data_IF_031540844246
#
_entry.id   IF_031540844246
#
_cell.length_a   1.000
_cell.length_b   1.000
_cell.length_c   1.000
_cell.angle_alpha   90.00
_cell.angle_beta   90.00
_cell.angle_gamma   90.00
#
_symmetry.space_group_name_H-M   'P 1'
#
loop_
_entity.id
_entity.type
_entity.pdbx_description
1 polymer ?
#
# COMPACT_ATOMS: atom_id res chain seq x y z
N UNK A 1 15.44 -3.36 -22.23
CA UNK A 1 14.63 -3.79 -21.34
C UNK A 1 13.67 -2.50 -20.51
N UNK A 2 12.58 -2.22 -20.38
CA UNK A 2 11.81 -1.36 -20.18
C UNK A 2 11.89 -0.63 -18.48
N UNK A 3 12.27 -0.06 -17.94
CA UNK A 3 12.62 0.29 -16.66
C UNK A 3 11.11 0.01 -15.97
N UNK A 4 10.67 -0.93 -15.18
CA UNK A 4 9.56 -0.68 -14.66
C UNK A 4 9.36 0.30 -13.56
N UNK A 5 8.33 0.82 -13.38
CA UNK A 5 7.57 2.09 -12.02
C UNK A 5 8.11 1.63 -10.86
N UNK A 6 7.33 0.23 -10.57
CA UNK A 6 7.23 -0.44 -9.59
C UNK A 6 8.89 -0.98 -9.16
N UNK A 7 9.90 -1.34 -9.52
CA UNK A 7 11.13 -1.79 -9.59
C UNK A 7 11.65 -0.04 -9.09
N UNK A 8 11.42 0.86 -9.91
CA UNK A 8 12.07 2.46 -9.51
C UNK A 8 11.82 2.81 -8.15
N UNK A 9 10.33 2.72 -7.90
CA UNK A 9 10.08 2.86 -6.45
C UNK A 9 10.60 2.06 -5.59
N UNK A 10 10.95 0.63 -5.79
CA UNK A 10 11.68 -0.25 -4.89
C UNK A 10 12.99 0.03 -4.32
N UNK A 11 13.76 0.33 -5.79
CA UNK A 11 15.02 1.18 -5.43
C UNK A 11 15.31 2.74 -4.81
N UNK A 12 13.94 3.43 -4.70
CA UNK A 12 14.32 4.96 -3.93
C UNK A 12 13.89 3.88 -2.69
N UNK A 13 13.16 3.14 -2.25
CA UNK A 13 12.49 3.47 -1.14
C UNK A 13 13.73 1.87 -0.51
N UNK A 14 14.39 1.69 -1.00
CA UNK A 14 15.78 0.91 -0.36
C UNK A 14 16.99 1.56 -0.20
N UNK A 15 17.01 2.89 -1.30
CA UNK A 15 18.20 3.35 -1.06
C UNK A 15 17.73 4.43 0.28
N UNK A 16 16.62 4.77 0.33
CA UNK A 16 16.33 6.02 1.54
C UNK A 16 16.06 5.42 2.82
N UNK A 17 15.40 4.47 2.84
CA UNK A 17 15.39 3.07 3.81
C UNK A 17 16.65 2.77 4.60
N UNK A 18 18.08 2.20 3.47
CA UNK A 18 19.21 2.33 4.15
C UNK A 18 19.88 3.64 4.58
N UNK A 19 19.76 4.73 4.16
CA UNK A 19 20.34 5.90 4.41
C UNK A 19 19.43 6.49 5.80
N UNK A 20 18.26 6.05 5.91
CA UNK A 20 17.48 6.94 6.84
C UNK A 20 18.29 5.62 8.25
N UNK A 21 18.53 4.69 8.26
CA UNK A 21 18.89 3.84 9.10
C UNK A 21 20.76 4.02 9.17
N UNK A 22 21.20 4.89 8.39
CA UNK A 22 22.99 5.32 9.36
C UNK A 22 22.34 6.93 9.59
N UNK A 23 21.76 7.72 9.19
CA UNK A 23 21.30 8.90 10.03
C UNK A 23 20.06 8.79 10.86
N UNK A 24 20.64 9.15 12.39
CA UNK A 24 18.78 9.04 13.62
C UNK A 24 18.30 10.62 12.71
N UNK A 25 18.21 11.75 12.79
CA UNK A 25 18.15 12.88 12.09
C UNK A 25 17.36 12.65 11.19
N UNK A 26 17.85 11.59 10.04
CA UNK A 26 16.93 11.81 8.37
C UNK A 26 15.32 10.88 9.34
N UNK A 27 15.96 9.84 9.83
CA UNK A 27 14.82 8.09 10.00
C UNK A 27 13.46 9.41 10.74
N UNK A 28 13.96 10.50 11.93
CA UNK A 28 12.88 11.20 12.87
C UNK A 28 12.28 12.17 11.82
N UNK A 29 13.10 12.62 11.23
CA UNK A 29 12.64 14.22 10.22
C UNK A 29 11.82 13.63 9.20
N UNK A 30 11.64 12.16 8.11
CA UNK A 30 10.66 11.45 7.64
C UNK A 30 9.89 11.19 8.20
N UNK A 31 9.96 10.26 9.67
CA UNK A 31 8.25 9.60 10.08
C UNK A 31 7.13 10.51 10.43
N UNK A 32 6.26 9.27 9.58
CA UNK A 32 4.79 9.92 9.34
C UNK A 32 4.72 10.77 11.08
N UNK A 33 4.17 11.58 11.60
CA UNK A 33 4.27 12.13 13.00
C UNK A 33 3.49 13.30 12.87
N UNK A 34 1.80 12.89 13.37
CA UNK A 34 0.43 13.89 12.97
C UNK A 34 0.97 15.27 13.88
N UNK A 35 1.60 15.19 14.85
CA UNK A 35 1.67 16.05 15.86
C UNK A 35 2.67 17.59 15.36
N UNK A 36 3.95 16.82 14.38
CA UNK A 36 4.33 17.99 13.64
C UNK A 36 3.88 18.18 12.46
N UNK A 37 3.39 17.34 12.03
CA UNK A 37 2.10 17.55 10.60
C UNK A 37 2.04 19.34 10.88
N UNK A 38 0.63 18.97 12.02
CA UNK A 38 -0.44 19.70 12.44
C UNK A 38 0.53 21.40 13.49
N UNK A 39 1.63 20.99 14.25
CA UNK A 39 2.18 21.94 14.66
C UNK A 39 3.57 22.91 13.78
N UNK A 40 3.89 21.95 13.17
CA UNK A 40 4.75 22.76 12.21
C UNK A 40 4.77 22.88 10.52
N UNK A 41 3.88 22.54 10.33
CA UNK A 41 3.43 22.68 8.76
C UNK A 41 4.39 21.56 7.92
N UNK A 42 4.60 20.22 8.84
CA UNK A 42 5.65 19.39 7.52
C UNK A 42 4.27 18.32 7.00
N UNK A 43 4.16 18.68 6.13
CA UNK A 43 3.03 17.82 5.54
C UNK A 43 3.65 16.97 4.00
N UNK A 44 5.03 17.32 4.35
CA UNK A 44 6.13 16.21 3.43
C UNK A 44 6.64 15.09 3.65
N UNK A 45 6.01 15.11 5.24
CA UNK A 45 5.42 13.92 6.12
C UNK A 45 4.34 12.58 5.54
N UNK A 46 3.59 12.82 5.00
CA UNK A 46 2.59 11.97 4.49
C UNK A 46 3.31 11.30 3.10
N UNK A 47 4.06 12.07 2.49
CA UNK A 47 4.94 11.44 1.05
C UNK A 47 6.43 10.19 2.07
N UNK A 48 7.10 11.13 3.04
CA UNK A 48 8.37 10.97 2.96
C UNK A 48 8.56 9.44 3.77
N UNK A 49 7.40 9.56 4.76
CA UNK A 49 7.27 7.93 5.62
C UNK A 49 7.03 7.07 4.93
N UNK A 50 6.23 7.02 3.80
CA UNK A 50 6.14 5.69 2.70
C UNK A 50 7.35 5.05 2.06
N UNK A 51 8.45 6.02 2.19
CA UNK A 51 9.92 5.25 1.47
C UNK A 51 10.93 5.23 2.45
N UNK A 52 10.50 5.13 3.78
CA UNK A 52 12.01 4.45 5.01
C UNK A 52 10.79 3.29 5.91
N UNK A 53 11.88 2.69 6.11
CA UNK A 53 11.54 1.15 6.84
C UNK A 53 12.10 1.11 8.23
N UNK A 54 11.24 0.70 9.12
CA UNK A 54 11.98 0.68 10.62
C UNK A 54 13.38 -0.13 10.53
N UNK A 55 13.22 -1.45 9.96
CA UNK A 55 13.99 -2.36 10.21
C UNK A 55 14.29 -2.76 8.65
N UNK A 56 15.27 -3.95 8.11
CA UNK A 56 15.26 -4.66 6.99
C UNK A 56 14.34 -5.81 6.44
N UNK A 57 13.77 -6.60 7.52
CA UNK A 57 12.35 -7.62 7.64
C UNK A 57 11.44 -6.75 7.38
N UNK A 58 11.44 -5.62 7.72
CA UNK A 58 9.95 -4.57 6.84
C UNK A 58 10.18 -3.91 6.06
N UNK A 59 10.77 -3.74 5.44
CA UNK A 59 11.67 -3.01 4.06
C UNK A 59 11.28 -4.92 3.09
N UNK A 60 11.95 -5.86 3.51
CA UNK A 60 11.99 -6.78 2.94
C UNK A 60 10.43 -7.13 2.51
N UNK A 61 9.53 -7.23 3.37
CA UNK A 61 8.26 -7.67 2.74
C UNK A 61 7.23 -7.03 2.34
N UNK A 62 7.64 -5.65 2.36
CA UNK A 62 6.61 -4.62 1.88
C UNK A 62 7.50 -4.68 0.44
N UNK A 63 8.69 -4.65 0.10
CA UNK A 63 9.25 -4.50 -1.45
C UNK A 63 8.89 -5.81 -2.22
N UNK A 64 8.66 -7.06 -1.65
CA UNK A 64 8.76 -8.05 -1.85
C UNK A 64 7.46 -8.08 -2.44
N UNK A 65 6.08 -7.95 -1.34
CA UNK A 65 4.80 -7.94 -1.79
C UNK A 65 4.27 -7.04 -2.90
N UNK A 66 5.03 -5.49 -2.61
CA UNK A 66 5.50 -4.90 -4.07
C UNK A 66 5.56 -4.78 -5.09
N UNK A 67 6.61 -5.84 -5.38
CA UNK A 67 6.95 -6.23 -6.63
C UNK A 67 6.34 -7.06 -7.53
N UNK A 68 5.46 -7.72 -6.64
CA UNK A 68 4.27 -8.90 -7.63
C UNK A 68 3.14 -8.07 -7.56
N UNK A 69 2.57 -7.43 -6.54
CA UNK A 69 1.41 -6.81 -7.30
C UNK A 69 1.21 -5.25 -7.66
N UNK A 70 2.40 -4.55 -7.33
CA UNK A 70 2.94 -3.42 -7.88
C UNK A 70 2.50 -3.45 -9.68
N UNK A 71 3.17 -5.07 -10.30
CA UNK A 71 3.47 -5.05 -11.31
C UNK A 71 2.14 -5.18 -12.13
N UNK A 72 1.36 -6.01 -11.38
CA UNK A 72 -0.16 -6.24 -11.35
C UNK A 72 -0.71 -4.95 -12.43
N UNK A 73 -1.09 -3.75 -11.22
CA UNK A 73 -1.54 -2.78 -11.60
C UNK A 73 -0.81 -2.01 -12.33
N UNK A 74 0.48 -1.72 -12.25
CA UNK A 74 1.57 -0.85 -12.92
C UNK A 74 1.12 -1.50 -15.12
N UNK A 75 0.91 -2.77 -15.37
CA UNK A 75 1.20 -3.21 -16.24
C UNK A 75 -0.58 -3.07 -16.67
N UNK A 76 -1.56 -3.31 -16.40
CA UNK A 76 -2.98 -3.38 -16.19
C UNK A 76 -3.42 -0.92 -16.45
N UNK A 77 -2.47 -0.61 -16.12
CA UNK A 77 -2.44 1.21 -15.95
C UNK A 77 -1.95 1.43 -17.46
N UNK A 78 -0.99 0.68 -17.67
CA UNK A 78 0.07 1.07 -19.38
C UNK A 78 -1.31 0.40 -20.07
N UNK A 79 -1.36 -1.07 -19.61
CA UNK A 79 -2.33 -1.40 -21.35
C UNK A 79 -3.65 -0.66 -21.50
N UNK A 80 -4.29 0.21 -20.16
CA UNK A 80 -5.56 0.83 -20.45
C UNK A 80 -5.47 2.28 -21.33
N UNK A 81 -4.34 2.39 -20.54
CA UNK A 81 -4.06 4.25 -20.76
C UNK A 81 -2.89 4.11 -21.66
N UNK A 82 -1.84 3.47 -22.58
CA UNK A 82 -0.41 3.89 -23.06
C UNK A 82 0.61 3.65 -22.07
N UNK A 83 1.84 3.87 -22.83
CA UNK A 83 3.15 3.68 -21.95
C UNK A 83 3.28 4.74 -20.44
N UNK A 84 2.63 5.94 -21.34
CA UNK A 84 3.46 6.97 -20.73
C UNK A 84 1.90 7.74 -19.72
N UNK A 85 0.70 7.31 -20.32
CA UNK A 85 -0.16 8.09 -19.50
C UNK A 85 -0.53 6.75 -18.05
N UNK A 86 -0.28 5.44 -18.89
CA UNK A 86 -0.60 4.63 -17.52
C UNK A 86 0.65 4.73 -16.34
N UNK A 87 1.97 4.81 -16.64
CA UNK A 87 2.79 5.35 -15.71
C UNK A 87 2.77 6.32 -15.12
N UNK A 88 2.28 7.39 -15.48
CA UNK A 88 1.73 8.46 -14.60
C UNK A 88 0.61 8.55 -13.73
N UNK A 89 -0.38 8.15 -13.86
CA UNK A 89 -1.52 6.67 -13.74
C UNK A 89 -0.81 6.25 -12.34
N UNK A 90 0.00 5.39 -12.41
CA UNK A 90 0.24 4.11 -11.37
C UNK A 90 1.15 5.12 -10.43
N UNK A 91 2.51 6.16 -11.19
CA UNK A 91 2.41 6.47 -10.01
C UNK A 91 1.95 7.74 -8.78
N UNK A 92 0.78 8.80 -9.14
CA UNK A 92 -0.59 8.75 -8.80
C UNK A 92 -0.79 7.67 -7.67
N UNK A 93 -1.46 6.62 -8.10
CA UNK A 93 -1.88 5.68 -7.17
C UNK A 93 -1.16 5.29 -6.60
N UNK A 94 0.34 5.39 -6.82
CA UNK A 94 1.14 4.83 -5.48
C UNK A 94 1.14 5.92 -4.40
N UNK A 95 1.62 6.96 -5.01
CA UNK A 95 1.87 8.21 -3.93
C UNK A 95 0.36 8.70 -3.34
N UNK A 96 -0.54 8.59 -4.19
CA UNK A 96 -1.98 8.65 -3.33
C UNK A 96 -2.69 7.96 -2.46
N UNK A 97 -2.01 6.45 -2.32
CA UNK A 97 -2.19 5.53 -1.64
C UNK A 97 -1.70 5.73 -0.24
N UNK A 98 -0.32 5.81 -0.43
CA UNK A 98 0.65 6.47 1.03
C UNK A 98 -0.48 7.54 1.17
N UNK A 99 -0.46 8.81 0.48
CA UNK A 99 -1.10 9.83 1.28
C UNK A 99 -2.46 8.89 2.13
N UNK A 100 -3.64 8.90 1.24
CA UNK A 100 -5.06 8.67 1.72
C UNK A 100 -4.89 7.45 2.56
N UNK A 101 -3.88 6.53 2.54
CA UNK A 101 -3.67 5.62 4.07
C UNK A 101 -3.99 6.35 5.10
N UNK A 102 -2.99 7.24 5.25
CA UNK A 102 -2.51 8.16 6.45
C UNK A 102 -3.25 8.97 6.73
N UNK A 103 -4.30 9.51 6.68
CA UNK A 103 -5.30 10.63 6.39
C UNK A 103 -6.00 9.99 8.05
N UNK A 104 -6.83 8.98 8.33
CA UNK A 104 -7.52 8.88 9.22
C UNK A 104 -6.48 8.54 9.89
N UNK A 105 -5.39 8.25 10.17
CA UNK A 105 -4.03 8.25 11.44
C UNK A 105 -3.69 9.71 11.40
N UNK A 106 -3.86 10.26 10.75
CA UNK A 106 -3.29 12.10 11.42
C UNK A 106 -4.27 12.55 11.86
N UNK A 107 -6.05 12.49 11.71
CA UNK A 107 -6.96 13.05 12.60
C UNK A 107 -6.64 12.58 14.02
N UNK A 108 -6.88 10.70 14.40
CA UNK A 108 -6.78 10.70 15.48
C UNK A 108 -5.58 10.31 16.20
N UNK A 109 -4.73 10.98 15.40
CA UNK A 109 -3.56 11.30 16.46
C UNK A 109 -2.65 12.66 16.32
N UNK A 110 -3.78 13.59 15.91
CA UNK A 110 -2.42 14.91 16.00
C UNK A 110 -2.89 15.96 16.74
N UNK A 111 -2.68 15.14 17.86
CA UNK A 111 -2.84 15.56 19.38
C UNK A 111 -1.69 14.70 20.23
N UNK A 112 -1.49 13.76 19.53
CA UNK A 112 -0.06 12.78 20.09
C UNK A 112 0.83 13.48 19.73
N UNK A 113 1.42 13.59 20.89
CA UNK A 113 2.85 13.92 20.72
C UNK A 113 4.43 12.96 20.56
N UNK A 114 3.93 11.45 21.01
CA UNK A 114 4.76 10.40 20.90
C UNK A 114 4.01 9.71 19.77
N UNK A 115 3.51 9.66 18.69
CA UNK A 115 2.20 8.58 17.96
C UNK A 115 3.71 9.15 17.05
N UNK A 116 3.75 7.76 16.25
CA UNK A 116 4.85 7.62 15.16
C UNK A 116 4.75 6.77 14.42
N UNK A 117 4.89 6.47 13.08
CA UNK A 117 4.42 5.56 12.09
C UNK A 117 5.78 5.68 10.83
N UNK A 118 5.44 4.56 10.08
CA UNK A 118 6.51 4.99 9.01
C UNK A 118 6.49 3.44 8.18
N UNK A 119 6.69 3.41 6.59
CA UNK A 119 6.94 2.00 6.05
C UNK A 119 5.48 2.37 4.78
N UNK A 120 5.78 1.98 3.65
CA UNK A 120 5.27 1.76 2.22
C UNK A 120 3.75 1.05 2.58
N UNK A 121 3.59 0.18 3.76
CA UNK A 121 2.72 -0.38 3.85
C UNK A 121 1.35 -0.26 3.29
N UNK A 122 0.61 1.31 3.33
CA UNK A 122 -0.30 1.92 2.92
C UNK A 122 -0.44 1.81 1.51
N UNK A 123 0.28 1.76 0.99
CA UNK A 123 0.47 1.98 -0.88
C UNK A 123 0.24 0.17 -1.24
N UNK A 124 1.55 -0.72 -0.38
CA UNK A 124 1.38 -1.81 -0.14
C UNK A 124 0.08 -2.59 -0.57
N UNK A 125 -0.65 -2.09 0.45
CA UNK A 125 -1.97 -2.89 0.61
C UNK A 125 -2.76 -2.72 -0.64
N UNK A 126 -3.10 -0.99 -1.05
CA UNK A 126 -3.52 -0.28 -2.21
C UNK A 126 -3.09 -1.28 -3.47
N UNK A 127 -1.98 -1.97 -3.87
CA UNK A 127 -1.34 -2.71 -5.20
C UNK A 127 -2.30 -4.16 -4.74
N UNK A 128 -2.19 -4.62 -3.78
CA UNK A 128 -2.40 -5.63 -2.65
C UNK A 128 -4.26 -5.82 -3.76
N UNK A 129 -5.31 -5.16 -2.97
CA UNK A 129 -6.18 -4.60 -3.34
C UNK A 129 -6.93 -4.48 -4.90
N UNK A 130 -6.13 -3.64 -4.90
CA UNK A 130 -6.18 -3.41 -6.55
C UNK A 130 -6.07 -4.34 -7.66
N UNK A 131 -4.72 -5.13 -7.55
CA UNK A 131 -4.77 -6.05 -8.35
C UNK A 131 -5.71 -7.69 -8.03
N UNK A 132 -6.40 -7.66 -6.66
CA UNK A 132 -7.40 -8.72 -5.98
C UNK A 132 -8.68 -7.98 -6.78
N UNK A 133 -9.05 -6.89 -7.15
CA UNK A 133 -9.98 -6.38 -7.95
C UNK A 133 -9.85 -6.77 -9.37
N UNK A 134 -8.91 -7.05 -9.82
CA UNK A 134 -8.51 -7.15 -11.25
C UNK A 134 -8.04 -8.62 -11.67
N UNK A 135 -7.74 -9.73 -10.82
CA UNK A 135 -7.81 -11.40 -10.54
C UNK A 135 -8.09 -12.08 -9.30
N UNK A 136 -9.49 -11.71 -9.07
CA UNK A 136 -9.50 -11.67 -7.78
C UNK A 136 -9.37 -13.45 -7.27
N UNK A 137 -9.35 -14.20 -8.53
CA UNK A 137 -9.14 -16.16 -8.20
C UNK A 137 -7.78 -16.39 -8.58
N UNK A 138 -7.04 -15.36 -8.27
CA UNK A 138 -5.36 -15.60 -8.77
C UNK A 138 -5.38 -16.00 -6.97
N UNK A 139 -4.66 -16.75 -7.17
CA UNK A 139 -3.79 -17.51 -5.55
C UNK A 139 -2.59 -16.82 -5.29
N UNK A 140 -2.70 -16.11 -3.83
CA UNK A 140 -2.28 -15.32 -2.80
C UNK A 140 -1.78 -16.01 -1.77
N UNK A 141 -0.29 -17.02 -2.00
CA UNK A 141 0.73 -18.16 -0.94
C UNK A 141 0.95 -17.06 -0.04
N UNK A 142 0.79 -17.51 1.41
CA UNK A 142 1.45 -16.66 2.67
C UNK A 142 2.33 -17.61 2.88
N UNK A 143 3.61 -17.41 3.02
CA UNK A 143 4.61 -17.83 3.07
C UNK A 143 5.24 -19.09 2.36
N UNK A 144 4.38 -19.24 1.12
CA UNK A 144 4.44 -20.08 -0.10
C UNK A 144 3.67 -21.41 0.55
N UNK A 145 3.41 -21.29 2.00
CA UNK A 145 2.23 -22.76 2.25
C UNK A 145 1.02 -22.13 2.41
N UNK A 146 0.33 -21.49 2.25
CA UNK A 146 -0.83 -21.32 2.58
C UNK A 146 -1.35 -20.48 1.66
N UNK A 147 -1.84 -21.32 0.34
CA UNK A 147 -2.70 -20.16 -1.40
C UNK A 147 -3.94 -20.59 -0.83
N UNK A 148 -4.59 -18.83 -0.66
CA UNK A 148 -6.02 -18.65 -1.04
C UNK A 148 -5.94 -17.77 -2.34
N UNK A 149 -7.53 -18.32 -2.71
CA UNK A 149 -7.76 -16.63 -3.89
C UNK A 149 -7.93 -16.12 -3.28
N UNK A 150 -7.27 -14.74 -3.64
CA UNK A 150 -6.85 -13.39 -3.65
C UNK A 150 -8.28 -12.61 -2.81
N UNK A 151 -9.39 -12.67 -3.41
CA UNK A 151 -10.84 -12.13 -3.00
C UNK A 151 -10.62 -13.13 -0.90
N UNK A 152 -10.94 -14.18 -0.93
CA UNK A 152 -11.13 -14.99 0.37
C UNK A 152 -10.22 -14.43 1.04
N UNK A 153 -8.55 -14.53 0.56
CA UNK A 153 -7.64 -13.38 1.89
C UNK A 153 -7.68 -11.95 1.40
N UNK A 154 -8.06 -11.32 1.03
CA UNK A 154 -8.75 -10.12 0.85
C UNK A 154 -9.65 -9.52 2.17
N UNK A 155 -10.58 -10.31 1.99
CA UNK A 155 -11.63 -10.65 2.81
C UNK A 155 -11.34 -10.39 4.32
N UNK A 156 -10.26 -11.40 4.33
CA UNK A 156 -9.97 -11.43 5.76
C UNK A 156 -9.14 -10.83 6.12
N UNK A 157 -8.11 -10.00 5.27
CA UNK A 157 -7.16 -9.04 5.78
C UNK A 157 -7.95 -7.35 6.18
N UNK A 158 -9.07 -7.45 5.76
CA UNK A 158 -10.23 -6.38 5.80
C UNK A 158 -10.43 -6.45 6.93
N UNK A 159 -10.90 -7.74 7.57
CA UNK A 159 -11.20 -7.81 8.84
C UNK A 159 -10.60 -7.79 9.87
N UNK A 160 -9.16 -8.43 9.76
CA UNK A 160 -8.58 -8.55 10.67
C UNK A 160 -7.82 -7.07 10.59
N UNK A 161 -7.50 -5.87 9.49
CA UNK A 161 -7.09 -4.98 10.01
C UNK A 161 -8.14 -4.10 10.35
N UNK A 162 -9.30 -4.13 10.07
CA UNK A 162 -10.57 -3.55 11.05
C UNK A 162 -10.63 -3.85 12.31
N UNK A 163 -10.59 -4.98 12.66
CA UNK A 163 -10.32 -5.29 14.21
C UNK A 163 -9.00 -4.94 15.07
N UNK A 164 -7.83 -5.18 14.33
CA UNK A 164 -7.13 -4.73 15.14
C UNK A 164 -6.57 -2.69 15.24
N UNK A 165 -7.24 -2.52 13.74
CA UNK A 165 -7.51 -0.91 14.30
C UNK A 165 -8.02 -0.35 15.65
N UNK A 166 -9.01 -0.93 15.88
CA UNK A 166 -9.69 -0.73 17.07
C UNK A 166 -8.77 -0.87 18.41
N UNK A 167 -8.27 -2.17 18.46
CA UNK A 167 -7.36 -2.77 20.08
C UNK A 167 -5.97 -1.98 19.63
N UNK A 168 -5.00 -1.35 18.57
CA UNK A 168 -3.71 -1.15 18.72
C UNK A 168 -3.05 -2.08 19.90
N UNK A 169 -1.85 -1.12 20.20
CA UNK A 169 -0.81 -2.17 20.82
C UNK A 169 -0.07 -3.20 20.72
N UNK A 170 -0.07 -2.97 19.34
CA UNK A 170 1.35 -4.05 18.54
C UNK A 170 2.39 -2.93 17.63
N UNK A 171 2.23 -1.92 17.59
CA UNK A 171 2.98 -0.84 17.22
C UNK A 171 2.57 -0.86 15.25
N UNK A 172 1.73 -1.36 14.60
CA UNK A 172 1.30 -1.77 12.94
C UNK A 172 0.23 -0.49 13.32
N UNK A 173 0.33 0.66 11.85
CA UNK A 173 -0.79 1.29 12.18
C UNK A 173 -2.14 0.61 10.89
N UNK A 174 -3.02 -0.39 11.72
CA UNK A 174 -4.16 -0.70 11.15
C UNK A 174 -4.61 0.21 10.15
N UNK A 175 -4.76 0.93 10.62
CA UNK A 175 -5.60 2.25 9.92
C UNK A 175 -4.91 2.64 8.52
N UNK A 176 -4.20 2.88 8.27
CA UNK A 176 -3.37 2.71 6.52
C UNK A 176 -3.35 1.49 6.00
N UNK A 177 -3.16 0.36 6.56
CA UNK A 177 -3.62 -1.23 5.85
C UNK A 177 -5.26 -1.33 5.35
N UNK A 178 -5.90 -0.77 6.07
CA UNK A 178 -7.22 -0.93 6.00
C UNK A 178 -7.76 0.65 4.70
N UNK A 179 -7.30 1.72 4.76
CA UNK A 179 -7.92 2.66 4.54
C UNK A 179 -6.90 2.60 2.81
N UNK A 180 -5.62 2.25 2.95
CA UNK A 180 -4.51 1.81 1.83
C UNK A 180 -5.59 0.74 0.59
N UNK A 181 -6.19 -0.47 1.50
CA UNK A 181 -6.81 -1.52 0.59
C UNK A 181 -8.31 -0.99 0.05
N UNK A 182 -9.23 -0.12 1.18
CA UNK A 182 -10.02 0.54 0.27
C UNK A 182 -9.88 1.38 -0.78
N UNK A 183 -8.71 2.33 -0.77
CA UNK A 183 -8.23 3.26 -1.72
C UNK A 183 -7.32 2.25 -2.82
N UNK A 184 -6.89 1.51 -3.00
CA UNK A 184 -6.90 0.45 -4.16
C UNK A 184 -8.21 -0.13 -4.80
N UNK A 185 -8.96 -0.27 -3.94
CA UNK A 185 -10.06 -0.48 -4.62
C UNK A 185 -10.70 -0.39 -5.67
N UNK A 186 -11.18 1.03 -4.75
CA UNK A 186 -11.91 2.58 -5.07
C UNK A 186 -11.28 3.22 -6.50
N UNK A 187 -9.78 3.28 -6.76
CA UNK A 187 -9.31 3.83 -7.49
C UNK A 187 -9.63 2.78 -8.47
N UNK A 188 -9.14 1.35 -8.93
CA UNK A 188 -9.46 0.94 -10.06
C UNK A 188 -10.90 0.63 -10.21
N UNK A 189 -11.54 0.90 -9.42
CA UNK A 189 -13.10 0.63 -9.89
C UNK A 189 -13.31 2.17 -10.35
N UNK A 190 -12.73 3.45 -9.99
CA UNK A 190 -13.10 4.62 -10.27
C UNK A 190 -12.35 3.91 -12.26
N UNK A 191 -11.31 3.97 -12.59
CA UNK A 191 -10.31 3.95 -13.62
C UNK A 191 -11.24 3.13 -14.55
N UNK A 192 -11.60 2.07 -13.74
CA UNK A 192 -11.90 1.13 -15.00
C UNK A 192 -13.56 0.44 -14.15
N UNK A 193 -14.79 1.35 -14.50
CA UNK A 193 -15.91 0.80 -13.82
C UNK A 193 -16.07 -0.52 -14.09
N UNK A 194 -15.60 -0.83 -15.79
CA UNK A 194 -16.03 -2.56 -16.00
C UNK A 194 -15.35 -3.86 -15.38
N UNK A 195 -13.92 -3.20 -14.38
CA UNK A 195 -13.77 -3.97 -13.54
C UNK A 195 -14.21 -4.67 -12.35
N UNK A 196 -15.73 -3.92 -11.88
CA UNK A 196 -16.29 -4.61 -10.99
C UNK A 196 -17.07 -5.81 -11.50
N UNK A 197 -17.99 -5.73 -12.69
CA UNK A 197 -18.63 -6.95 -13.24
C UNK A 197 -17.87 -7.85 -13.66
N UNK A 198 -16.50 -7.60 -13.76
CA UNK A 198 -15.76 -8.79 -14.39
C UNK A 198 -15.26 -9.40 -12.76
N UNK A 199 -14.74 -8.81 -11.50
CA UNK A 199 -14.95 -9.41 -10.28
C UNK A 199 -15.58 -10.36 -10.36
N UNK A 200 -17.24 -9.41 -9.93
CA UNK A 200 -18.65 -10.26 -9.55
C UNK A 200 -18.43 -11.35 -10.65
N UNK A 201 -18.50 -11.64 -12.14
CA UNK A 201 -18.19 -12.69 -12.95
C UNK A 201 -17.52 -14.21 -12.21
N UNK A 202 -16.26 -13.75 -12.34
CA UNK A 202 -15.15 -14.41 -11.32
C UNK A 202 -15.46 -15.02 -10.52
N UNK A 203 -15.71 -14.14 -9.42
CA UNK A 203 -16.13 -14.98 -8.08
C UNK A 203 -17.39 -15.83 -8.29
N UNK A 204 -18.86 -15.60 -8.96
CA UNK A 204 -19.68 -16.44 -9.85
C UNK A 204 -19.21 -17.41 -10.29
N UNK A 205 -18.39 -17.38 -10.75
CA UNK A 205 -17.55 -18.78 -11.88
C UNK A 205 -16.96 -19.72 -11.05
N UNK A 206 -16.43 -19.04 -9.40
CA UNK A 206 -15.94 -19.91 -8.56
C UNK A 206 -16.29 -21.14 -8.12
N UNK A 207 -15.46 -22.36 -8.32
CA UNK A 207 -15.71 -23.52 -7.63
C UNK A 207 -15.02 -23.99 -6.72
N UNK A 208 -15.00 -24.09 -5.41
CA UNK A 208 -14.18 -25.19 -4.54
C UNK A 208 -13.37 -26.44 -5.19
N UNK A 209 -14.30 -27.16 -6.19
CA UNK A 209 -13.71 -28.61 -6.66
C UNK A 209 -14.45 -28.53 -8.27
#
# INVERSE_FOLDING_TARGET
MELSATVLIIALTVLTSYLAWQKPNLMERWMFTPYQIQKKNQWDRFILSGFIHKDGTHLLFNMFTFYFFGRVVESFLMIKFGQTVGIGMYLLFYVGAIVIADIPTYFKHQSHSYYRALGASGGVAATVFGSIILMPLSDICLFGLLCLPGFALGVLFLIYSLVQSKKGGDGINHDAHLYGALFGIAFILIVSPQSALNFVDQIKSFRLF
#
